data_IF_217510132215
#
_entry.id   IF_217510132215
#
_cell.length_a   1.000
_cell.length_b   1.000
_cell.length_c   1.000
_cell.angle_alpha   90.00
_cell.angle_beta   90.00
_cell.angle_gamma   90.00
#
_symmetry.space_group_name_H-M   'P 1'
#
loop_
_entity.id
_entity.type
_entity.pdbx_description
1 polymer ?
#
# COMPACT_ATOMS: atom_id res chain seq x y z
N UNK A 1 1.32 -32.29 12.64
CA UNK A 1 1.55 -32.10 11.58
C UNK A 1 1.14 -31.54 10.42
N UNK A 2 0.95 -30.34 10.36
CA UNK A 2 0.12 -28.88 9.42
C UNK A 2 0.49 -30.50 8.04
N UNK A 3 -1.28 -30.50 6.99
CA UNK A 3 -0.96 -30.96 5.86
C UNK A 3 -0.37 -30.22 4.75
N UNK A 4 0.56 -29.83 3.65
CA UNK A 4 0.95 -28.96 2.81
C UNK A 4 -0.01 -28.91 2.27
N UNK A 5 -0.09 -26.84 2.53
CA UNK A 5 -1.29 -26.20 1.84
C UNK A 5 -0.66 -25.69 0.43
N UNK A 6 -1.98 -26.04 -0.87
CA UNK A 6 -1.66 -25.44 -2.18
C UNK A 6 -1.99 -24.03 -1.87
N UNK A 7 -0.43 -22.96 -2.11
CA UNK A 7 -1.32 -21.33 -2.34
C UNK A 7 -2.21 -20.87 -2.88
N UNK A 8 -2.28 -21.94 -4.12
CA UNK A 8 -3.49 -21.46 -5.21
C UNK A 8 -5.57 -21.94 -4.00
N UNK A 9 -5.27 -22.51 -2.97
CA UNK A 9 -6.37 -22.30 -2.18
C UNK A 9 -6.79 -21.45 -1.20
N UNK A 10 -5.73 -20.15 -1.60
CA UNK A 10 -5.99 -19.45 -0.95
C UNK A 10 -7.32 -18.21 -1.62
N UNK A 11 -8.80 -19.03 -1.76
CA UNK A 11 -9.91 -18.54 -2.25
C UNK A 11 -11.18 -18.15 -1.92
N UNK A 12 -11.63 -18.58 -0.81
CA UNK A 12 -12.75 -18.30 0.29
C UNK A 12 -12.25 -17.32 0.28
N UNK A 13 -12.95 -16.22 -0.03
CA UNK A 13 -13.20 -14.31 0.18
C UNK A 13 -14.83 -14.63 0.72
N UNK A 14 -14.46 -14.15 2.67
CA UNK A 14 -15.92 -14.58 2.99
C UNK A 14 -16.72 -13.19 2.71
N UNK A 15 -17.99 -12.87 3.51
CA UNK A 15 -18.86 -11.80 2.65
C UNK A 15 -18.08 -10.93 2.84
N UNK A 16 -18.00 -9.48 2.24
CA UNK A 16 -17.27 -8.44 2.41
C UNK A 16 -17.97 -7.24 3.60
N UNK A 17 -17.35 -6.77 4.24
CA UNK A 17 -17.37 -6.13 5.35
C UNK A 17 -17.70 -4.82 5.06
N UNK A 18 -18.85 -3.85 4.86
CA UNK A 18 -18.99 -2.90 4.58
C UNK A 18 -18.19 -1.62 5.67
N UNK A 19 -17.80 -0.26 5.79
CA UNK A 19 -17.18 0.47 6.30
C UNK A 19 -17.58 0.90 7.71
N UNK A 20 -18.92 0.65 7.17
CA UNK A 20 -19.52 1.18 8.74
C UNK A 20 -19.97 0.28 9.82
N UNK A 21 -19.12 -0.83 9.11
CA UNK A 21 -19.01 -2.40 10.22
C UNK A 21 -17.79 -2.51 10.62
N UNK A 22 -16.69 -2.03 10.12
CA UNK A 22 -15.49 -1.70 10.76
C UNK A 22 -15.17 -1.11 11.88
N UNK A 23 -14.38 -2.05 12.87
CA UNK A 23 -13.79 -2.06 14.16
C UNK A 23 -12.65 -1.27 14.47
N UNK A 24 -11.26 -2.11 13.33
CA UNK A 24 -9.95 -1.39 13.75
C UNK A 24 -9.70 -0.46 12.89
N UNK A 25 -10.53 -0.05 11.30
CA UNK A 25 -10.32 0.51 10.40
C UNK A 25 -11.30 1.68 10.42
N UNK A 26 -10.73 2.82 10.71
CA UNK A 26 -11.60 4.14 10.22
C UNK A 26 -11.22 4.55 9.37
N UNK A 27 -13.32 4.82 8.16
CA UNK A 27 -12.70 4.69 6.98
C UNK A 27 -13.68 5.98 6.74
N UNK A 28 -13.22 6.83 6.00
CA UNK A 28 -14.07 7.65 4.92
C UNK A 28 -13.53 8.46 3.79
N UNK A 29 -14.36 8.94 3.03
CA UNK A 29 -14.38 9.51 1.54
C UNK A 29 -14.38 11.10 1.57
N UNK A 30 -13.53 11.76 1.50
CA UNK A 30 -14.11 13.05 1.22
C UNK A 30 -12.81 13.80 0.18
N UNK A 31 -13.58 14.69 -0.79
CA UNK A 31 -13.14 14.93 -1.53
C UNK A 31 -11.94 14.09 -2.87
N UNK A 32 -12.46 13.04 -2.65
CA UNK A 32 -12.01 12.04 -4.15
C UNK A 32 -10.87 10.87 -3.41
N UNK A 33 -10.84 11.32 -2.05
CA UNK A 33 -9.23 10.46 -0.93
C UNK A 33 -10.07 9.40 -0.34
N UNK A 34 -9.98 8.43 -0.19
CA UNK A 34 -10.44 7.12 0.78
C UNK A 34 -9.17 7.57 1.72
N UNK A 35 -9.47 7.65 2.87
CA UNK A 35 -8.60 7.71 4.44
C UNK A 35 -9.42 6.46 5.38
N UNK A 36 -8.01 5.20 4.93
CA UNK A 36 -8.38 4.61 6.03
C UNK A 36 -7.48 4.67 7.45
N UNK A 37 -7.70 5.00 8.27
CA UNK A 37 -7.11 4.89 9.27
C UNK A 37 -7.34 3.64 10.22
N UNK A 38 -5.62 3.08 10.61
CA UNK A 38 -5.75 1.84 11.99
C UNK A 38 -5.45 2.52 13.03
N UNK A 39 -6.77 1.64 13.66
CA UNK A 39 -7.06 1.98 15.14
C UNK A 39 -7.48 0.73 16.11
N UNK A 40 -6.81 -0.01 16.07
CA UNK A 40 -5.94 -0.77 16.99
C UNK A 40 -5.64 -0.51 18.10
N UNK A 41 -5.53 -0.08 19.63
CA UNK A 41 -4.91 0.77 20.37
C UNK A 41 -4.17 -0.82 20.89
N UNK A 42 -2.95 -0.78 21.55
CA UNK A 42 -1.89 0.58 21.46
C UNK A 42 -1.03 0.50 20.19
N UNK A 43 -0.92 -0.83 19.96
CA UNK A 43 0.33 -1.10 18.70
C UNK A 43 -0.11 -1.23 17.14
N UNK A 44 -1.64 -1.07 16.78
CA UNK A 44 -2.14 -2.03 15.66
C UNK A 44 -1.94 -3.39 15.30
N UNK A 45 -1.93 -4.23 16.11
CA UNK A 45 -1.27 -5.70 16.02
C UNK A 45 -2.17 -5.99 14.80
N UNK A 46 -1.29 -6.48 13.83
CA UNK A 46 -3.09 -7.18 12.84
C UNK A 46 -3.54 -8.09 13.50
N UNK A 47 -4.41 -8.86 13.43
CA UNK A 47 -5.58 -9.94 13.32
C UNK A 47 -6.24 -10.24 12.46
N UNK A 48 -6.85 -11.37 11.94
CA UNK A 48 -7.76 -11.46 10.25
C UNK A 48 -8.77 -10.70 10.32
N UNK A 49 -9.15 -10.36 11.41
CA UNK A 49 -10.68 -9.13 11.30
C UNK A 49 -9.57 -7.76 10.43
N UNK A 50 -8.62 -7.52 11.38
CA UNK A 50 -8.28 -6.20 10.78
C UNK A 50 -7.57 -6.03 9.71
N UNK A 51 -7.39 -6.92 9.39
CA UNK A 51 -6.80 -7.53 7.60
C UNK A 51 -7.56 -7.51 6.90
N UNK A 52 -8.90 -8.24 7.07
CA UNK A 52 -9.77 -8.16 6.16
C UNK A 52 -10.60 -7.08 6.04
N UNK A 53 -10.68 -5.96 7.12
CA UNK A 53 -11.45 -4.66 6.87
C UNK A 53 -10.46 -3.86 6.15
N UNK A 54 -8.83 -3.89 5.97
CA UNK A 54 -8.18 -3.16 5.30
C UNK A 54 -8.09 -3.83 3.91
N UNK A 55 -8.42 -5.29 3.71
CA UNK A 55 -8.88 -5.72 2.01
C UNK A 55 -9.91 -4.99 1.78
N UNK A 56 -11.38 -5.02 2.40
CA UNK A 56 -12.78 -4.63 2.29
C UNK A 56 -12.62 -3.21 1.84
N UNK A 57 -11.95 -2.10 2.29
CA UNK A 57 -11.81 -0.87 2.70
C UNK A 57 -10.84 -0.34 1.21
N UNK A 58 -9.39 -1.23 1.06
CA UNK A 58 -8.72 -0.72 -0.38
C UNK A 58 -10.14 -1.23 -1.74
N UNK A 59 -10.63 -2.16 -1.24
CA UNK A 59 -11.75 -2.86 -2.52
C UNK A 59 -13.07 -1.85 -2.70
N UNK A 60 -13.26 -1.37 -1.12
CA UNK A 60 -14.00 -0.51 -1.67
C UNK A 60 -14.07 0.82 -2.11
N UNK A 61 -13.23 1.07 -1.76
CA UNK A 61 -11.99 2.75 -2.38
C UNK A 61 -12.14 1.95 -3.77
N UNK A 62 -11.45 1.30 -4.54
CA UNK A 62 -11.19 0.84 -5.71
C UNK A 62 -12.23 0.92 -6.60
N UNK A 63 -13.39 0.50 -6.27
CA UNK A 63 -14.43 0.44 -6.87
C UNK A 63 -15.68 1.65 -7.27
N UNK A 64 -14.99 2.90 -6.43
CA UNK A 64 -15.74 4.07 -6.26
C UNK A 64 -15.18 4.83 -7.66
N UNK A 65 -15.97 5.41 -8.62
CA UNK A 65 -15.25 6.18 -9.80
C UNK A 65 -15.05 7.93 -8.65
N UNK A 66 -15.23 7.92 -7.29
CA UNK A 66 -14.99 9.62 -6.78
C UNK A 66 -14.00 9.59 -6.16
N UNK A 67 -13.01 7.95 -6.09
CA UNK A 67 -12.12 8.13 -5.20
C UNK A 67 -10.99 8.00 -6.58
N UNK A 68 -9.77 9.08 -6.45
CA UNK A 68 -8.83 9.07 -7.01
C UNK A 68 -7.44 8.54 -6.16
N UNK A 69 -7.73 8.24 -5.38
CA UNK A 69 -6.39 7.43 -4.41
C UNK A 69 -7.22 7.45 -3.15
N UNK A 70 -5.75 6.76 -2.10
CA UNK A 70 -6.00 5.59 -0.73
C UNK A 70 -4.72 6.45 0.04
N UNK A 71 -5.27 6.71 0.92
CA UNK A 71 -4.10 7.34 2.41
C UNK A 71 -4.57 6.20 3.40
N UNK A 72 -3.74 5.78 3.55
CA UNK A 72 -3.62 4.60 5.37
C UNK A 72 -2.42 5.27 6.02
N UNK A 73 -2.89 5.61 7.37
CA UNK A 73 -2.45 6.07 8.28
C UNK A 73 -2.73 5.45 9.60
N UNK A 74 -2.43 5.69 10.73
CA UNK A 74 -2.53 5.42 12.00
C UNK A 74 -2.94 6.50 13.22
N UNK A 75 -4.06 6.43 13.95
CA UNK A 75 -4.56 6.77 14.96
C UNK A 75 -3.46 6.20 16.44
N UNK A 76 -2.49 5.58 16.32
CA UNK A 76 -1.74 4.98 17.05
C UNK A 76 -0.37 5.84 17.31
N UNK A 77 0.26 5.93 18.77
CA UNK A 77 1.78 6.29 18.31
C UNK A 77 2.81 4.99 17.55
N UNK A 78 2.31 4.18 17.29
CA UNK A 78 2.74 2.96 16.45
C UNK A 78 1.84 3.03 15.04
N UNK A 79 2.80 2.94 13.93
CA UNK A 79 1.96 2.75 12.79
C UNK A 79 1.19 1.44 12.82
N UNK A 80 2.00 0.47 12.64
CA UNK A 80 1.83 -1.40 12.90
C UNK A 80 2.49 -1.78 13.95
N UNK A 81 2.30 -2.26 14.72
CA UNK A 81 3.13 -3.43 15.69
C UNK A 81 3.65 -4.71 15.35
N UNK A 82 3.15 -5.11 13.60
CA UNK A 82 2.92 -6.67 13.43
C UNK A 82 2.08 -7.14 13.37
N UNK A 83 1.94 -8.66 13.28
CA UNK A 83 0.91 -9.42 13.18
C UNK A 83 1.05 -10.43 14.86
N UNK A 84 -0.65 -9.80 14.99
CA UNK A 84 -0.57 -10.38 16.28
C UNK A 84 -0.22 -11.89 16.57
N UNK A 85 0.65 -12.20 17.95
CA UNK A 85 0.85 -13.36 17.91
C UNK A 85 0.02 -14.39 18.20
N UNK A 86 -1.05 -13.87 18.92
CA UNK A 86 -2.36 -15.42 18.54
C UNK A 86 -3.09 -15.45 17.91
N UNK A 87 -2.43 -15.49 16.25
CA UNK A 87 -3.05 -15.52 15.49
C UNK A 87 -2.01 -16.64 14.77
N UNK A 88 -0.86 -16.74 15.32
CA UNK A 88 0.02 -18.11 14.81
C UNK A 88 -0.24 -19.06 15.73
N UNK A 89 -1.30 -19.87 15.06
CA UNK A 89 -1.84 -21.21 16.13
C UNK A 89 -2.11 -21.72 15.25
N UNK A 90 -2.27 -23.12 14.48
CA UNK A 90 -2.58 -24.08 13.66
C UNK A 90 -3.90 -24.25 13.59
N UNK A 91 -5.00 -23.27 14.14
CA UNK A 91 -6.46 -22.83 13.83
C UNK A 91 -6.60 -21.32 12.77
N UNK A 92 -5.56 -20.77 13.55
CA UNK A 92 -5.80 -19.43 12.58
C UNK A 92 -4.98 -19.46 11.72
N UNK A 93 -3.54 -19.85 11.73
CA UNK A 93 -2.72 -19.15 10.56
C UNK A 93 -3.05 -19.00 9.46
N UNK A 94 -4.02 -20.07 9.20
CA UNK A 94 -4.31 -19.86 7.42
C UNK A 94 -5.41 -18.63 7.37
N UNK A 95 -6.39 -18.59 7.85
CA UNK A 95 -7.27 -17.72 7.60
C UNK A 95 -6.17 -15.83 8.11
N UNK A 96 -5.54 -15.85 8.98
CA UNK A 96 -4.56 -14.98 9.10
C UNK A 96 -3.91 -14.80 7.93
N UNK A 97 -3.05 -15.60 7.20
CA UNK A 97 -2.24 -15.43 5.70
C UNK A 97 -3.52 -15.31 4.82
N UNK A 98 -4.75 -15.43 4.83
CA UNK A 98 -5.18 -15.54 3.56
C UNK A 98 -5.80 -14.21 3.83
N UNK A 99 -6.32 -13.71 5.05
CA UNK A 99 -6.48 -11.97 5.03
C UNK A 99 -5.58 -11.33 4.82
N UNK A 100 -4.44 -11.85 4.93
CA UNK A 100 -2.87 -10.81 4.81
C UNK A 100 -2.73 -10.85 3.34
N UNK A 101 -2.59 -11.73 2.88
CA UNK A 101 -2.48 -12.12 1.51
C UNK A 101 -3.89 -11.02 1.08
N UNK A 102 -4.70 -10.97 0.96
CA UNK A 102 -6.10 -10.27 0.52
C UNK A 102 -5.32 -8.79 0.79
N UNK A 103 -5.63 -8.62 1.57
CA UNK A 103 -5.06 -7.43 2.04
C UNK A 103 -3.87 -6.17 1.23
N UNK A 104 -2.77 -7.45 0.78
CA UNK A 104 -1.56 -6.73 -0.19
C UNK A 104 -1.67 -7.02 -1.62
N UNK A 105 -2.60 -8.21 -2.14
CA UNK A 105 -2.87 -8.80 -2.82
C UNK A 105 -3.79 -7.00 -3.80
N UNK A 106 -4.70 -6.49 -2.71
CA UNK A 106 -5.74 -5.35 -3.25
C UNK A 106 -4.50 -4.02 -2.88
N UNK A 107 -3.88 -4.02 -2.25
CA UNK A 107 -3.35 -2.80 -2.57
C UNK A 107 -2.10 -3.19 -3.52
N UNK A 108 -1.67 -3.92 -4.48
CA UNK A 108 -0.84 -4.40 -5.80
C UNK A 108 -1.85 -3.72 -6.71
N UNK A 109 -3.29 -4.88 -6.76
CA UNK A 109 -4.28 -4.68 -7.89
C UNK A 109 -5.20 -3.28 -7.76
N UNK A 110 -5.18 -2.54 -6.26
CA UNK A 110 -5.99 -1.70 -6.42
C UNK A 110 -5.76 -0.20 -7.81
N UNK A 111 -6.14 -0.31 -8.77
CA UNK A 111 -5.68 0.92 -9.59
C UNK A 111 -5.25 1.92 -9.19
N UNK A 112 -6.28 2.65 -7.79
CA UNK A 112 -5.58 3.77 -7.17
C UNK A 112 -4.11 4.66 -6.60
N UNK A 113 -3.56 5.25 -6.36
CA UNK A 113 -2.64 5.02 -5.83
C UNK A 113 -2.75 5.32 -3.77
N UNK A 114 -1.52 4.67 -3.27
CA UNK A 114 -1.79 4.05 -2.02
C UNK A 114 -0.88 5.22 -1.75
N UNK A 115 -1.27 5.76 -0.85
CA UNK A 115 -0.48 6.73 0.15
C UNK A 115 -0.02 6.14 1.81
N UNK A 116 1.14 5.68 2.39
CA UNK A 116 1.28 5.37 3.76
C UNK A 116 1.73 6.33 4.41
N UNK A 117 1.38 6.78 5.42
CA UNK A 117 1.88 8.02 6.36
C UNK A 117 2.09 7.15 7.62
N UNK A 118 3.69 6.98 8.05
CA UNK A 118 4.35 6.58 9.29
C UNK A 118 4.62 7.14 10.15
N UNK A 119 3.68 7.65 11.04
CA UNK A 119 3.86 8.70 12.23
C UNK A 119 4.96 7.65 13.30
N UNK A 120 4.98 6.70 13.29
CA UNK A 120 6.23 5.59 14.05
C UNK A 120 6.37 4.60 13.91
N UNK A 121 6.79 3.53 14.75
CA UNK A 121 7.38 2.15 14.49
C UNK A 121 6.53 1.63 13.32
N UNK A 122 6.99 1.07 12.50
CA UNK A 122 6.54 -0.33 11.69
C UNK A 122 7.16 -1.58 11.37
N UNK A 123 6.68 -2.69 12.48
CA UNK A 123 7.41 -3.83 12.33
C UNK A 123 6.62 -4.89 11.65
N UNK A 124 7.74 -5.99 11.42
CA UNK A 124 6.96 -6.91 10.66
C UNK A 124 5.60 -6.79 9.77
N UNK A 125 5.04 -7.46 9.63
CA UNK A 125 3.65 -7.01 8.93
C UNK A 125 3.54 -5.64 8.88
N UNK A 126 3.58 -4.71 9.62
CA UNK A 126 3.87 -3.25 10.05
C UNK A 126 4.35 -2.94 8.64
N UNK A 127 5.67 -3.55 8.91
CA UNK A 127 6.68 -2.48 8.18
C UNK A 127 6.71 -3.40 6.70
N UNK A 128 6.00 -4.16 6.36
CA UNK A 128 5.16 -4.91 4.94
C UNK A 128 3.88 -4.02 4.36
N UNK A 129 3.02 -3.79 5.23
CA UNK A 129 1.92 -3.00 5.28
C UNK A 129 2.53 -1.86 4.53
N UNK A 130 3.19 -1.17 4.83
CA UNK A 130 3.89 0.30 4.52
C UNK A 130 4.71 0.35 3.46
N UNK A 131 5.76 -0.83 2.89
CA UNK A 131 6.31 -1.14 2.18
C UNK A 131 5.55 -1.34 0.69
N UNK A 132 4.59 -1.85 0.87
CA UNK A 132 3.22 -2.63 -0.21
C UNK A 132 2.22 -0.56 -0.80
N UNK A 133 3.06 0.55 0.07
CA UNK A 133 2.31 1.53 -0.14
C UNK A 133 2.98 2.38 -1.33
N UNK A 134 1.91 2.94 -2.44
CA UNK A 134 3.07 3.38 -4.07
C UNK A 134 3.89 4.57 -3.18
N UNK A 135 3.98 5.24 -2.33
CA UNK A 135 4.51 6.76 -1.92
C UNK A 135 4.06 6.05 0.09
N UNK A 136 5.47 6.53 0.34
CA UNK A 136 5.49 6.41 2.24
C UNK A 136 6.37 7.55 2.69
N UNK A 137 5.33 8.16 3.25
CA UNK A 137 5.92 9.60 4.14
C UNK A 137 5.89 9.45 5.65
N UNK A 138 6.67 8.95 6.25
CA UNK A 138 7.44 9.17 8.06
C UNK A 138 8.06 10.02 8.40
N UNK A 139 8.32 10.21 9.51
CA UNK A 139 8.48 10.76 10.68
C UNK A 139 9.84 9.97 11.33
N UNK A 140 11.30 11.60 11.93
CA UNK A 140 12.22 10.91 12.69
C UNK A 140 11.65 9.45 13.63
N UNK A 141 10.70 9.28 14.13
CA UNK A 141 9.77 8.31 15.02
C UNK A 141 9.91 6.96 14.10
N UNK A 142 9.64 7.00 12.93
CA UNK A 142 9.64 5.49 12.31
C UNK A 142 10.63 4.92 12.55
N UNK A 143 10.48 3.38 12.69
CA UNK A 143 11.30 2.20 12.37
C UNK A 143 10.87 1.69 11.58
N UNK A 144 11.39 0.93 11.03
CA UNK A 144 11.38 -0.76 9.78
C UNK A 144 12.25 -1.55 10.54
N UNK A 145 11.41 -2.69 11.18
CA UNK A 145 12.17 -4.17 10.88
C UNK A 145 10.99 -5.29 10.49
N UNK A 146 11.80 -6.13 10.30
CA UNK A 146 11.67 -7.73 10.06
C UNK A 146 11.81 -8.48 10.85
N UNK A 147 11.41 -8.51 12.45
CA UNK A 147 11.71 -9.50 12.93
C UNK A 147 11.46 -11.08 13.43
N UNK A 148 10.69 -11.88 12.52
CA UNK A 148 9.66 -12.94 11.75
C UNK A 148 11.05 -13.59 12.10
N UNK A 149 12.16 -13.83 12.22
CA UNK A 149 13.33 -14.82 12.25
C UNK A 149 13.13 -14.87 13.34
N UNK A 150 13.35 -14.00 14.35
CA UNK A 150 13.85 -14.22 15.84
C UNK A 150 12.64 -15.35 16.62
N UNK A 151 11.62 -15.05 16.02
CA UNK A 151 10.68 -16.54 16.45
C UNK A 151 10.42 -17.79 15.34
N UNK A 152 11.56 -17.87 14.51
CA UNK A 152 11.32 -19.00 13.33
C UNK A 152 10.30 -19.21 12.52
N UNK A 153 9.92 -18.19 12.14
CA UNK A 153 9.02 -17.90 10.73
C UNK A 153 9.89 -16.88 10.15
N UNK A 154 9.68 -16.28 8.73
CA UNK A 154 10.27 -15.45 7.91
C UNK A 154 8.87 -14.17 7.45
N UNK A 155 9.01 -13.52 7.10
CA UNK A 155 8.14 -12.04 6.69
C UNK A 155 8.00 -12.84 4.82
N UNK A 156 6.86 -13.17 4.86
CA UNK A 156 6.52 -13.85 3.28
C UNK A 156 6.77 -12.72 2.24
N UNK A 157 6.00 -11.61 2.31
CA UNK A 157 6.01 -10.13 1.60
C UNK A 157 6.91 -9.16 1.85
N UNK A 158 7.54 -9.27 2.51
CA UNK A 158 8.72 -8.31 2.77
C UNK A 158 9.84 -9.10 2.07
N UNK A 159 10.28 -10.61 1.47
CA UNK A 159 11.00 -11.78 1.23
C UNK A 159 10.63 -11.20 -0.64
N UNK A 160 9.08 -11.20 -1.00
CA UNK A 160 9.07 -10.42 -2.09
C UNK A 160 9.01 -9.19 -2.40
N UNK A 161 8.97 -8.22 -1.60
CA UNK A 161 8.89 -6.88 -2.17
C UNK A 161 10.03 -6.19 -1.73
N UNK A 162 11.19 -6.61 -0.98
CA UNK A 162 12.01 -5.74 -0.24
C UNK A 162 13.07 -5.65 -1.48
N UNK A 163 13.58 -6.76 -2.27
CA UNK A 163 14.43 -7.03 -3.17
C UNK A 163 14.27 -6.35 -4.41
N UNK A 164 12.80 -5.60 -4.38
CA UNK A 164 12.72 -4.72 -5.91
C UNK A 164 12.80 -3.20 -5.25
N UNK A 165 12.53 -3.05 -3.97
CA UNK A 165 12.80 -2.06 -3.09
C UNK A 165 14.47 -1.47 -2.59
N UNK A 166 15.33 -2.38 -2.48
CA UNK A 166 16.66 -2.34 -1.99
C UNK A 166 17.54 -3.20 -2.37
N UNK A 167 17.01 -3.94 -3.55
CA UNK A 167 18.12 -4.46 -4.25
C UNK A 167 18.27 -5.97 -3.14
N UNK A 168 18.72 -7.07 -3.77
CA UNK A 168 18.25 -8.50 -3.12
C UNK A 168 19.41 -8.20 -1.83
N UNK A 169 20.55 -7.88 -1.62
CA UNK A 169 22.11 -8.04 -0.76
C UNK A 169 21.32 -7.19 0.89
N UNK A 170 20.86 -5.64 0.55
CA UNK A 170 20.15 -5.31 1.95
C UNK A 170 18.81 -5.63 2.07
N UNK A 171 17.98 -6.88 1.43
CA UNK A 171 16.84 -7.38 1.67
C UNK A 171 17.51 -8.41 2.69
N UNK A 172 18.16 -9.56 2.00
CA UNK A 172 18.66 -10.50 2.86
C UNK A 172 19.28 -10.03 4.10
N UNK A 173 19.89 -9.01 4.03
CA UNK A 173 20.61 -8.34 5.88
C UNK A 173 19.41 -8.31 6.39
N UNK A 174 18.23 -7.76 6.01
CA UNK A 174 17.03 -6.82 6.86
C UNK A 174 16.28 -7.84 7.33
N UNK A 175 16.17 -9.12 6.46
CA UNK A 175 14.93 -10.52 6.83
C UNK A 175 15.91 -10.81 8.00
N UNK A 176 17.32 -11.49 7.41
CA UNK A 176 18.25 -12.65 8.65
C UNK A 176 18.67 -11.96 9.72
N UNK A 177 18.70 -10.57 9.90
CA UNK A 177 19.45 -10.24 10.89
C UNK A 177 18.35 -9.53 11.93
N UNK A 178 16.97 -9.46 10.95
CA UNK A 178 16.07 -8.56 12.10
C UNK A 178 15.85 -7.81 12.80
N UNK A 179 17.38 -6.86 12.69
CA UNK A 179 17.38 -5.45 13.06
C UNK A 179 16.35 -4.60 12.38
N UNK A 180 15.93 -3.65 13.14
CA UNK A 180 15.47 -2.22 12.99
C UNK A 180 16.43 -0.99 12.24
N UNK A 181 15.72 -0.76 11.21
CA UNK A 181 15.99 0.97 10.68
C UNK A 181 15.63 1.99 10.91
N UNK A 182 16.67 2.78 10.30
CA UNK A 182 16.21 3.82 11.50
C UNK A 182 15.13 4.86 9.67
N UNK A 183 14.28 5.83 10.10
CA UNK A 183 13.67 6.17 9.04
C UNK A 183 14.39 7.39 7.96
N UNK A 184 15.82 7.49 8.49
CA UNK A 184 16.84 8.49 7.81
C UNK A 184 17.34 7.34 6.73
N UNK A 185 17.62 5.92 7.52
CA UNK A 185 18.60 5.09 6.67
C UNK A 185 17.57 4.40 5.60
N UNK A 186 16.33 4.63 5.99
CA UNK A 186 14.66 3.68 4.91
C UNK A 186 14.86 4.98 3.72
N UNK A 187 15.13 5.99 3.92
CA UNK A 187 14.94 7.17 2.93
C UNK A 187 16.27 7.27 1.84
N UNK A 188 17.33 7.07 2.55
CA UNK A 188 18.79 6.15 1.76
C UNK A 188 18.76 4.89 1.01
N UNK A 189 17.94 4.23 1.55
CA UNK A 189 17.54 2.96 0.68
C UNK A 189 17.15 2.83 -0.06
N UNK A 190 16.09 4.35 -0.30
CA UNK A 190 14.84 4.11 -1.58
C UNK A 190 13.13 3.51 -0.77
N UNK A 191 13.69 2.68 0.29
CA UNK A 191 12.05 2.48 1.48
C UNK A 191 10.96 3.01 1.66
N UNK A 192 11.36 4.59 1.32
CA UNK A 192 10.03 5.80 1.62
C UNK A 192 10.60 6.64 1.03
N UNK A 193 9.78 7.39 0.47
CA UNK A 193 9.61 8.50 -0.35
C UNK A 193 10.11 10.17 0.02
N UNK A 194 9.92 10.21 1.47
CA UNK A 194 9.84 11.50 1.82
C UNK A 194 10.15 11.09 3.79
N UNK A 195 10.89 12.19 4.45
CA UNK A 195 11.21 11.97 5.87
C UNK A 195 10.63 13.12 6.16
N UNK A 196 9.78 13.67 7.09
CA UNK A 196 9.53 14.96 7.61
C UNK A 196 9.61 15.37 9.10
N UNK A 197 9.89 16.54 9.40
CA UNK A 197 9.66 16.48 10.78
C UNK A 197 8.06 16.19 11.26
N UNK A 198 7.61 15.78 12.57
CA UNK A 198 6.49 15.54 12.89
C UNK A 198 5.25 16.93 12.95
N UNK A 199 6.24 18.14 13.06
CA UNK A 199 5.56 19.59 12.91
C UNK A 199 4.91 19.74 11.69
N UNK A 200 5.69 19.03 10.55
CA UNK A 200 5.00 19.22 8.91
C UNK A 200 4.47 18.25 8.44
N UNK A 201 4.12 17.05 9.26
CA UNK A 201 3.36 15.65 8.39
C UNK A 201 2.29 16.09 8.10
N UNK A 202 1.28 16.34 8.83
CA UNK A 202 0.28 16.56 8.10
C UNK A 202 -0.22 18.08 6.99
N UNK A 203 0.47 18.92 6.63
CA UNK A 203 1.01 19.92 5.66
C UNK A 203 1.69 19.03 4.47
N UNK A 204 2.64 18.21 5.16
CA UNK A 204 3.32 17.33 3.73
C UNK A 204 2.53 16.24 2.97
N UNK A 205 1.71 15.94 3.69
CA UNK A 205 0.32 14.92 3.58
C UNK A 205 -0.47 15.52 2.64
N UNK A 206 -1.02 16.38 3.18
CA UNK A 206 -1.87 17.54 2.91
C UNK A 206 -1.45 17.95 1.00
N UNK A 207 -0.75 18.39 1.41
CA UNK A 207 0.19 19.01 0.02
C UNK A 207 0.11 17.96 -0.95
N UNK A 208 0.77 16.86 -0.80
CA UNK A 208 1.50 15.50 -2.04
C UNK A 208 -0.22 15.11 -2.12
N UNK A 209 -1.28 14.84 -1.51
CA UNK A 209 -2.49 14.33 -1.58
C UNK A 209 -3.51 15.34 -2.60
N UNK A 210 -3.30 16.79 -2.67
CA UNK A 210 -3.89 17.59 -3.29
C UNK A 210 -3.56 17.60 -4.94
N UNK A 211 -1.70 17.57 -4.36
CA UNK A 211 -1.50 18.05 -5.92
C UNK A 211 -1.71 16.45 -6.41
N UNK A 212 -1.82 15.03 -6.38
CA UNK A 212 -2.24 14.13 -6.91
C UNK A 212 -3.60 13.94 -6.91
N UNK A 213 -4.43 14.20 -6.61
CA UNK A 213 -6.12 14.37 -6.42
C UNK A 213 -6.04 15.16 -7.60
N UNK A 214 -5.57 16.41 -7.91
CA UNK A 214 -5.62 17.56 -8.67
C UNK A 214 -5.30 16.53 -10.02
N UNK A 215 -4.94 15.60 -10.54
CA UNK A 215 -4.71 14.79 -11.66
C UNK A 215 -6.09 14.04 -12.15
N UNK A 216 -6.40 13.57 -13.49
CA UNK A 216 -7.18 12.56 -13.59
C UNK A 216 -7.26 11.53 -13.13
N UNK A 217 -8.09 10.74 -12.25
CA UNK A 217 -8.28 9.65 -11.11
C UNK A 217 -7.66 8.55 -12.61
N UNK A 218 -8.41 8.20 -13.86
CA UNK A 218 -8.03 7.20 -14.35
C UNK A 218 -6.63 7.10 -15.64
N UNK A 219 -6.04 8.47 -15.09
CA UNK A 219 -4.66 8.53 -16.07
C UNK A 219 -3.97 8.03 -14.95
N UNK A 220 -4.04 8.58 -13.38
CA UNK A 220 -3.10 7.74 -11.78
C UNK A 220 -2.97 6.13 -12.23
N UNK A 221 -4.59 5.97 -12.41
CA UNK A 221 -4.80 4.59 -12.82
C UNK A 221 -3.65 3.47 -13.20
N UNK A 222 -3.56 4.20 -14.88
CA UNK A 222 -2.80 4.15 -16.01
C UNK A 222 -1.27 4.12 -15.52
N UNK A 223 -1.22 4.57 -15.08
CA UNK A 223 0.23 5.66 -14.28
C UNK A 223 0.69 4.70 -13.47
N UNK A 224 0.21 4.34 -12.41
CA UNK A 224 0.04 3.35 -11.58
C UNK A 224 0.53 1.73 -12.54
N UNK A 225 -0.58 0.70 -13.15
CA UNK A 225 -0.52 -0.27 -14.04
C UNK A 225 1.02 -0.37 -14.68
N UNK A 226 1.17 1.01 -15.22
CA UNK A 226 2.14 0.62 -16.26
C UNK A 226 3.95 0.66 -15.33
N UNK A 227 3.69 1.18 -14.06
CA UNK A 227 4.76 0.94 -13.70
C UNK A 227 5.44 -0.19 -12.79
N UNK A 228 3.93 -0.67 -12.13
CA UNK A 228 3.94 -2.16 -11.19
C UNK A 228 3.91 -3.19 -12.39
N UNK A 229 3.24 -3.47 -13.36
CA UNK A 229 2.70 -3.85 -14.35
C UNK A 229 4.15 -4.28 -15.06
N UNK A 230 5.42 -3.52 -14.91
CA UNK A 230 6.64 -3.66 -15.84
C UNK A 230 7.60 -4.05 -14.83
N UNK A 231 7.27 -4.49 -13.71
CA UNK A 231 8.13 -5.07 -12.82
C UNK A 231 8.31 -6.33 -12.69
N UNK A 232 9.65 -6.87 -12.64
CA UNK A 232 9.97 -8.09 -12.68
C UNK A 232 10.17 -8.46 -14.88
N UNK A 233 9.68 -7.79 -15.64
CA UNK A 233 9.98 -7.95 -17.13
C UNK A 233 11.30 -7.37 -17.33
N UNK A 234 11.96 -8.47 -18.35
CA UNK A 234 13.22 -7.50 -19.22
C UNK A 234 12.89 -5.85 -19.17
N UNK A 235 13.43 -5.21 -19.72
CA UNK A 235 13.36 -3.73 -19.94
C UNK A 235 12.05 -3.87 -21.84
N UNK A 236 13.24 -4.36 -22.38
CA UNK A 236 12.23 -4.23 -23.79
C UNK A 236 10.86 -5.01 -23.82
N UNK A 237 10.14 -5.81 -22.70
CA UNK A 237 8.79 -6.42 -22.51
C UNK A 237 8.15 -4.92 -21.69
N UNK A 238 8.66 -4.57 -20.36
CA UNK A 238 8.31 -3.47 -19.99
C UNK A 238 8.19 -2.38 -20.79
N UNK A 239 8.76 -1.97 -21.82
CA UNK A 239 8.80 -0.98 -22.08
C UNK A 239 7.20 -1.40 -23.46
N UNK A 240 7.25 -2.01 -24.09
CA UNK A 240 5.89 -3.12 -24.95
C UNK A 240 5.05 -2.59 -23.95
N UNK A 241 4.95 -3.26 -23.09
CA UNK A 241 4.00 -3.00 -21.76
C UNK A 241 3.50 -1.89 -21.11
N UNK A 242 4.18 -0.72 -20.96
CA UNK A 242 4.08 0.24 -20.99
C UNK A 242 3.44 0.96 -22.12
N UNK A 243 4.01 0.77 -23.36
CA UNK A 243 3.66 1.09 -24.87
C UNK A 243 1.78 0.88 -25.54
N UNK A 244 1.52 -0.26 -25.03
CA UNK A 244 0.39 -0.63 -24.86
C UNK A 244 -0.43 -0.20 -24.11
N UNK A 245 -0.12 -0.28 -22.94
CA UNK A 245 -1.29 0.70 -21.98
C UNK A 245 -1.36 2.07 -22.35
N UNK A 246 -0.08 3.24 -22.81
CA UNK A 246 -0.51 3.89 -23.42
C UNK A 246 -1.63 4.10 -24.63
N UNK A 247 -1.11 3.60 -25.88
CA UNK A 247 -1.48 3.53 -26.66
C UNK A 247 -3.06 2.97 -26.92
N UNK A 248 -3.51 1.46 -26.16
CA UNK A 248 -4.40 1.10 -26.43
C UNK A 248 -5.69 1.55 -25.08
N UNK A 249 -5.32 1.98 -23.87
CA UNK A 249 -6.12 2.49 -22.92
C UNK A 249 -5.66 3.51 -22.68
N UNK A 250 -5.11 4.42 -22.26
CA UNK A 250 -4.93 6.03 -21.93
C UNK A 250 -4.84 6.78 -22.87
N UNK A 251 -4.43 6.72 -24.21
CA UNK A 251 -5.05 7.59 -25.22
C UNK A 251 -6.51 7.41 -25.18
N UNK A 252 -7.14 6.62 -25.55
CA UNK A 252 -8.38 6.32 -25.31
C UNK A 252 -9.58 7.00 -23.99
N UNK A 253 -9.13 7.67 -23.09
CA UNK A 253 -9.60 8.71 -22.43
C UNK A 253 -9.80 9.54 -22.57
N UNK A 254 -11.29 10.65 -22.45
CA UNK A 254 -11.89 11.79 -22.33
C UNK A 254 -10.69 12.57 -21.47
N UNK A 255 -10.33 12.31 -20.75
CA UNK A 255 -9.00 13.14 -19.76
C UNK A 255 -7.69 13.26 -20.34
N UNK A 256 -7.65 11.91 -21.01
CA UNK A 256 -6.41 12.32 -21.76
C UNK A 256 -6.41 13.42 -23.09
N UNK A 257 -7.23 13.19 -23.61
CA UNK A 257 -7.68 14.77 -25.05
C UNK A 257 -7.56 15.65 -24.23
N UNK A 258 -8.23 15.85 -23.06
CA UNK A 258 -9.13 17.07 -22.37
C UNK A 258 -7.56 17.82 -21.47
N UNK A 259 -6.84 17.05 -21.52
CA UNK A 259 -5.07 17.40 -21.01
C UNK A 259 -4.53 17.97 -21.83
N UNK A 260 -4.05 17.38 -23.34
CA UNK A 260 -3.89 18.01 -24.40
C UNK A 260 -4.42 19.29 -24.91
N UNK A 261 -5.79 19.27 -24.83
CA UNK A 261 -6.18 20.77 -25.23
C UNK A 261 -6.31 21.54 -24.23
N UNK A 262 -6.20 21.36 -23.00
CA UNK A 262 -6.05 22.26 -22.09
C UNK A 262 -4.64 22.93 -22.35
N UNK A 263 -3.67 22.02 -22.61
CA UNK A 263 -2.07 22.26 -22.68
C UNK A 263 -2.37 23.71 -23.68
N UNK A 264 -2.60 23.15 -24.54
CA UNK A 264 -2.89 24.41 -26.21
C UNK A 264 -3.31 25.45 -25.93
N UNK A 265 -4.58 25.39 -25.36
CA UNK A 265 -5.44 26.46 -25.11
C UNK A 265 -5.06 27.28 -23.70
N UNK A 266 -4.30 26.96 -22.90
CA UNK A 266 -3.55 27.06 -21.85
C UNK A 266 -4.19 27.33 -20.79
N UNK A 267 -5.12 26.49 -20.42
CA UNK A 267 -5.98 26.80 -19.16
C UNK A 267 -5.85 25.58 -18.64
N UNK A 268 -6.18 25.85 -17.41
CA UNK A 268 -6.68 24.74 -16.56
C UNK A 268 -7.26 23.06 -17.19
N UNK A 269 -7.13 22.13 -17.13
CA UNK A 269 -8.01 21.10 -17.28
C UNK A 269 -9.15 20.52 -16.61
N UNK A 270 -10.15 20.18 -17.04
CA UNK A 270 -11.42 20.06 -16.30
C UNK A 270 -11.61 18.25 -16.28
N UNK A 271 -10.81 17.99 -16.18
CA UNK A 271 -11.37 16.48 -15.43
C UNK A 271 -12.72 15.83 -15.61
N UNK A 272 -12.70 15.02 -16.10
CA UNK A 272 -14.00 13.80 -16.06
C UNK A 272 -14.09 12.92 -15.63
N UNK A 273 -12.64 12.13 -14.95
CA UNK A 273 -11.97 11.49 -14.66
C UNK A 273 -13.02 9.76 -15.64
N UNK A 274 -13.20 9.92 -16.51
CA UNK A 274 -13.51 8.61 -17.92
C UNK A 274 -12.56 8.72 -19.27
#
# INVERSE_FOLDING_TARGET
>A
MIEPVNAEEFVAQPERRKPEQFQFVKFRIEDGVARMTLNRPEHNLLNEAMLREIADGITTAGERDDVKLIVLDSACKVFCGGIDIGEYTSQRVFQMLDAFHGAFSGMLEVGKPVVCVVNGPAIGGGAELAAFGDLVIDTPKARFAQPEISIGVFPPLASTILPFLVGPKIALELVLSGEPVTAERALELGMINRLVPEAQLEKTVSDLVSRINGHSGPVLTMAKKAILGGMGLSLREGLKHSMNIFLNELYRLEDSQEGLRALVEKRKPNWKNR
#
